data_IF_595902611294
#
_entry.id   IF_595902611294
#
_cell.length_a   1.000
_cell.length_b   1.000
_cell.length_c   1.000
_cell.angle_alpha   90.00
_cell.angle_beta   90.00
_cell.angle_gamma   90.00
#
_symmetry.space_group_name_H-M   'P 1'
#
loop_
_entity.id
_entity.type
_entity.pdbx_description
1 polymer ?
#
# COMPACT_ATOMS: atom_id res chain seq x y z
N UNK A 1 -12.81 -7.93 -9.94
CA UNK A 1 -12.89 -8.11 -8.33
C UNK A 1 -12.50 -7.38 -7.78
N UNK A 2 -10.64 -7.56 -7.70
CA UNK A 2 -9.90 -7.78 -6.32
C UNK A 2 -9.84 -5.71 -6.26
N UNK A 3 -9.57 -5.21 -6.49
CA UNK A 3 -9.94 -3.69 -7.15
C UNK A 3 -11.35 -2.99 -6.07
N UNK A 4 -12.06 -4.10 -5.80
CA UNK A 4 -13.22 -3.39 -4.73
C UNK A 4 -13.23 -4.32 -3.34
N UNK A 5 -12.41 -5.26 -3.22
CA UNK A 5 -12.29 -5.86 -1.85
C UNK A 5 -11.16 -5.59 -1.14
N UNK A 6 -11.56 -5.21 0.34
CA UNK A 6 -10.56 -5.23 1.09
C UNK A 6 -9.24 -5.54 0.75
N UNK A 7 -8.06 -5.46 1.26
CA UNK A 7 -6.52 -5.65 1.11
C UNK A 7 -6.32 -7.00 1.74
N UNK A 8 -7.58 -7.55 2.43
CA UNK A 8 -7.09 -8.93 3.56
C UNK A 8 -7.40 -9.46 3.13
N UNK A 9 -8.48 -9.32 1.93
CA UNK A 9 -9.19 -10.32 1.35
C UNK A 9 -8.26 -11.02 0.04
N UNK A 10 -8.16 -12.04 0.23
CA UNK A 10 -7.47 -13.09 -0.56
C UNK A 10 -8.47 -13.78 -1.51
N UNK A 11 -8.54 -13.92 -2.83
CA UNK A 11 -9.48 -14.43 -3.85
C UNK A 11 -8.96 -15.73 -4.56
N UNK A 12 -9.31 -16.98 -4.32
CA UNK A 12 -8.97 -17.96 -5.02
C UNK A 12 -9.84 -18.43 -5.77
N UNK A 13 -9.37 -18.49 -7.35
CA UNK A 13 -10.49 -19.35 -8.12
C UNK A 13 -10.73 -20.91 -8.09
N UNK A 14 -11.88 -21.58 -8.16
CA UNK A 14 -12.34 -22.97 -7.92
C UNK A 14 -13.09 -23.57 -8.73
N UNK A 15 -12.83 -24.94 -9.10
CA UNK A 15 -13.87 -25.25 -10.79
C UNK A 15 -15.34 -25.43 -10.20
N UNK A 16 -16.01 -24.54 -8.82
CA UNK A 16 -17.47 -24.37 -8.59
C UNK A 16 -17.58 -22.88 -8.48
N UNK A 17 -16.13 -22.34 -8.51
CA UNK A 17 -16.46 -20.67 -8.60
C UNK A 17 -15.26 -19.99 -7.92
N UNK A 18 -15.25 -19.30 -6.76
CA UNK A 18 -14.49 -18.40 -5.93
C UNK A 18 -14.58 -18.58 -4.37
N UNK A 19 -13.12 -18.87 -4.28
CA UNK A 19 -13.22 -18.98 -2.10
C UNK A 19 -12.65 -17.49 -2.06
N UNK A 20 -13.26 -16.66 -1.20
CA UNK A 20 -12.53 -15.38 -0.43
C UNK A 20 -12.24 -15.79 0.68
N UNK A 21 -10.90 -15.34 1.23
CA UNK A 21 -10.82 -15.75 2.38
C UNK A 21 -10.50 -14.29 2.65
N UNK A 22 -10.85 -13.62 4.01
CA UNK A 22 -10.45 -12.57 4.63
C UNK A 22 -9.51 -12.71 6.00
N UNK A 23 -8.51 -12.47 6.12
CA UNK A 23 -7.49 -12.97 6.90
C UNK A 23 -7.10 -12.04 8.27
N UNK A 24 -8.21 -10.79 8.29
CA UNK A 24 -7.84 -9.58 9.18
C UNK A 24 -9.46 -10.33 10.07
N UNK A 25 -10.00 -10.78 9.61
CA UNK A 25 -11.58 -11.99 10.42
C UNK A 25 -11.61 -13.18 10.56
N UNK A 26 -10.19 -13.71 9.92
CA UNK A 26 -9.87 -15.20 9.58
C UNK A 26 -11.88 -15.62 9.09
N UNK A 27 -12.14 -15.51 7.84
CA UNK A 27 -13.25 -15.58 7.57
C UNK A 27 -13.27 -16.00 6.20
N UNK A 28 -14.24 -17.07 5.64
CA UNK A 28 -14.14 -17.25 4.00
C UNK A 28 -15.69 -17.34 3.73
N UNK A 29 -15.89 -17.00 2.95
CA UNK A 29 -16.51 -16.62 1.46
C UNK A 29 -16.80 -17.35 0.27
N UNK A 30 -17.37 -18.37 -0.07
CA UNK A 30 -17.73 -18.64 -1.21
C UNK A 30 -19.06 -18.01 -2.21
N UNK A 31 -18.16 -17.86 -3.29
CA UNK A 31 -18.89 -17.72 -4.44
C UNK A 31 -19.28 -18.66 -5.49
N UNK A 32 -20.51 -18.60 -6.04
CA UNK A 32 -20.85 -20.03 -6.96
C UNK A 32 -20.60 -19.39 -8.35
N UNK A 33 -20.03 -20.22 -9.14
CA UNK A 33 -19.42 -19.43 -10.75
C UNK A 33 -20.39 -18.60 -11.14
N UNK A 34 -21.70 -18.95 -11.41
CA UNK A 34 -22.77 -17.91 -11.55
C UNK A 34 -22.27 -16.47 -10.95
N UNK A 35 -21.96 -16.08 -9.68
CA UNK A 35 -21.63 -14.81 -8.68
C UNK A 35 -20.38 -14.61 -9.10
N UNK A 36 -19.39 -14.89 -9.62
CA UNK A 36 -18.82 -14.31 -10.20
C UNK A 36 -18.62 -13.80 -11.78
N UNK A 37 -19.72 -14.61 -12.55
CA UNK A 37 -19.63 -14.46 -13.86
C UNK A 37 -20.38 -12.58 -14.01
N UNK A 38 -21.91 -12.98 -12.50
CA UNK A 38 -22.30 -11.82 -12.69
C UNK A 38 -21.51 -10.50 -12.01
N UNK A 39 -20.23 -10.67 -11.10
CA UNK A 39 -19.85 -9.69 -10.56
C UNK A 39 -18.58 -9.07 -11.83
N UNK A 40 -18.67 -9.65 -12.94
CA UNK A 40 -17.48 -9.62 -13.89
C UNK A 40 -18.14 -8.57 -14.65
N UNK A 41 -19.77 -8.99 -15.09
CA UNK A 41 -20.51 -7.58 -15.52
C UNK A 41 -20.68 -6.10 -15.05
N UNK A 42 -20.00 -5.29 -15.53
CA UNK A 42 -19.92 -3.97 -15.05
C UNK A 42 -21.61 -3.42 -14.94
N UNK A 43 -21.99 -3.87 -15.82
CA UNK A 43 -23.89 -3.12 -16.03
C UNK A 43 -24.62 -3.16 -15.45
N UNK A 44 -24.70 -4.66 -14.57
CA UNK A 44 -26.02 -5.06 -13.78
C UNK A 44 -26.13 -4.53 -12.50
N UNK A 45 -27.52 -4.33 -11.93
CA UNK A 45 -27.66 -3.91 -10.77
C UNK A 45 -27.84 -4.84 -9.76
N UNK A 46 -27.03 -6.13 -10.27
CA UNK A 46 -26.69 -7.54 -9.93
C UNK A 46 -25.38 -7.02 -8.63
N UNK A 47 -24.50 -6.96 -9.90
CA UNK A 47 -22.95 -6.10 -9.17
C UNK A 47 -23.58 -5.34 -8.37
N UNK A 48 -24.29 -4.37 -7.65
CA UNK A 48 -24.42 -3.58 -6.99
C UNK A 48 -24.35 -4.58 -5.37
N UNK A 49 -25.55 -5.80 -5.58
CA UNK A 49 -26.23 -6.16 -4.57
C UNK A 49 -25.00 -7.38 -4.14
N UNK A 50 -24.74 -7.81 -4.80
CA UNK A 50 -23.07 -8.44 -4.23
C UNK A 50 -22.18 -7.81 -3.74
N UNK A 51 -22.15 -6.46 -4.03
CA UNK A 51 -21.44 -5.27 -3.15
C UNK A 51 -21.73 -5.27 -2.27
N UNK A 52 -22.97 -5.15 -1.82
CA UNK A 52 -23.75 -4.93 -0.79
C UNK A 52 -23.34 -6.06 0.37
N UNK A 53 -23.73 -7.03 -0.43
CA UNK A 53 -23.06 -8.38 0.15
C UNK A 53 -21.62 -8.37 1.33
N UNK A 54 -21.01 -8.15 -0.05
CA UNK A 54 -19.22 -8.14 0.42
C UNK A 54 -18.75 -7.15 1.63
N UNK A 55 -19.77 -5.80 1.41
CA UNK A 55 -19.76 -4.92 2.24
C UNK A 55 -19.89 -5.01 3.54
N UNK A 56 -21.66 -5.90 3.66
CA UNK A 56 -21.71 -6.27 5.10
C UNK A 56 -20.84 -7.61 5.68
N UNK A 57 -20.66 -8.20 5.11
CA UNK A 57 -19.48 -9.30 5.31
C UNK A 57 -18.24 -8.94 5.80
N UNK A 58 -18.11 -7.63 5.37
CA UNK A 58 -16.66 -6.46 5.76
C UNK A 58 -15.88 -7.21 4.59
N UNK A 59 -15.80 -7.60 3.64
CA UNK A 59 -15.09 -8.01 2.30
C UNK A 59 -14.50 -7.24 1.33
N UNK A 60 -15.67 -5.74 1.17
CA UNK A 60 -15.12 -4.86 0.63
C UNK A 60 -15.29 -3.20 1.36
N UNK A 61 -14.68 -2.27 1.34
CA UNK A 61 -14.80 -0.78 1.93
C UNK A 61 -16.18 -0.62 1.35
N UNK A 62 -17.09 0.16 2.36
CA UNK A 62 -18.47 0.92 1.80
C UNK A 62 -18.57 2.07 0.88
N UNK A 63 -17.27 1.94 0.25
CA UNK A 63 -16.85 3.37 -0.32
C UNK A 63 -15.07 3.34 -1.23
N UNK A 64 -15.49 3.94 -1.84
CA UNK A 64 -14.25 4.60 -2.95
C UNK A 64 -13.30 5.17 -2.23
N UNK A 65 -11.86 4.98 -1.57
CA UNK A 65 -11.34 5.86 -0.69
C UNK A 65 -11.14 7.23 -1.44
N UNK A 66 -11.84 7.96 -1.37
CA UNK A 66 -11.60 9.78 -1.94
C UNK A 66 -10.70 10.09 -0.87
N UNK A 67 -10.76 10.04 0.08
CA UNK A 67 -9.93 10.64 1.31
C UNK A 67 -8.16 10.35 1.01
N UNK A 68 -7.87 9.75 -0.06
CA UNK A 68 -6.60 9.54 -0.13
C UNK A 68 -4.73 10.24 0.23
N UNK A 69 -5.81 11.94 0.46
CA UNK A 69 -4.78 12.98 0.47
C UNK A 69 -4.77 13.14 2.19
N UNK A 70 -5.62 13.11 2.76
CA UNK A 70 -6.18 13.34 4.63
C UNK A 70 -5.13 12.53 4.81
N UNK A 71 -4.82 10.85 4.39
CA UNK A 71 -4.65 10.12 4.88
C UNK A 71 -2.88 10.34 4.86
N UNK A 72 -2.39 10.75 3.50
CA UNK A 72 -1.18 10.91 3.70
C UNK A 72 -0.40 12.16 4.57
N UNK A 73 -1.35 12.72 4.63
CA UNK A 73 -0.61 14.27 5.58
C UNK A 73 -0.48 13.16 6.95
N UNK A 74 -1.10 12.91 7.55
CA UNK A 74 -1.22 12.17 8.94
C UNK A 74 -0.17 11.22 9.09
N UNK A 75 -0.09 10.30 8.50
CA UNK A 75 1.22 9.00 7.67
C UNK A 75 2.31 9.67 8.05
N UNK A 76 2.33 11.31 7.60
CA UNK A 76 3.93 11.69 6.88
C UNK A 76 4.22 12.25 8.54
N UNK A 77 3.14 13.09 9.11
CA UNK A 77 3.63 13.66 10.62
C UNK A 77 3.73 12.70 11.57
N UNK A 78 2.62 11.62 11.65
CA UNK A 78 2.88 10.32 12.54
C UNK A 78 4.11 9.63 12.35
N UNK A 79 4.40 9.20 11.11
CA UNK A 79 5.96 8.39 11.04
C UNK A 79 6.83 9.60 11.13
N UNK A 80 7.51 10.63 11.06
CA UNK A 80 8.19 11.15 11.32
C UNK A 80 7.98 11.88 12.58
N UNK A 81 7.56 11.81 13.58
CA UNK A 81 7.54 11.56 15.03
C UNK A 81 7.48 10.50 15.42
N UNK A 82 7.06 9.50 15.31
CA UNK A 82 7.85 8.02 15.32
C UNK A 82 9.22 7.69 15.51
N UNK A 83 9.56 8.26 14.25
CA UNK A 83 10.84 8.24 13.67
C UNK A 83 11.81 9.16 14.86
N UNK A 84 11.56 10.04 14.97
CA UNK A 84 12.06 11.25 15.67
C UNK A 84 12.31 10.52 16.93
N UNK A 85 11.38 9.56 17.55
CA UNK A 85 10.91 9.31 18.96
C UNK A 85 11.83 8.10 19.49
N UNK A 86 11.48 7.00 18.46
CA UNK A 86 11.67 6.00 18.53
C UNK A 86 13.47 5.73 17.75
N UNK A 87 13.50 6.14 16.53
CA UNK A 87 14.47 6.22 15.82
C UNK A 87 13.99 5.07 14.46
N UNK A 88 14.48 5.57 13.42
CA UNK A 88 14.35 4.60 12.19
C UNK A 88 13.79 3.34 12.48
N UNK A 89 15.41 2.61 12.58
CA UNK A 89 14.61 1.02 13.21
C UNK A 89 14.32 0.48 13.98
N UNK A 90 13.75 0.91 15.07
CA UNK A 90 12.36 0.89 15.23
C UNK A 90 11.05 0.76 15.02
N UNK A 91 10.97 2.14 14.11
CA UNK A 91 9.50 1.84 12.86
C UNK A 91 9.62 0.76 12.18
N UNK A 92 10.90 0.58 12.04
CA UNK A 92 11.06 -0.84 10.62
C UNK A 92 10.47 -1.59 10.97
N UNK A 93 10.70 -2.13 11.89
CA UNK A 93 10.52 -3.33 12.97
C UNK A 93 8.77 -3.49 13.34
N UNK A 94 7.88 -1.93 13.53
CA UNK A 94 6.18 -2.10 13.45
C UNK A 94 5.92 -1.90 12.39
N UNK A 95 6.24 -2.44 11.03
CA UNK A 95 5.64 -2.12 10.03
C UNK A 95 4.39 -3.05 9.56
N UNK A 96 4.75 -4.53 10.24
CA UNK A 96 4.00 -5.73 10.26
C UNK A 96 2.70 -5.06 11.08
N UNK A 97 2.82 -4.31 12.00
CA UNK A 97 1.71 -3.96 12.35
C UNK A 97 0.69 -3.08 11.32
N UNK A 98 1.24 -2.49 11.01
CA UNK A 98 0.27 -1.29 9.97
C UNK A 98 0.50 -1.47 8.23
N UNK A 99 1.27 -2.57 8.08
CA UNK A 99 1.31 -2.96 6.51
C UNK A 99 1.73 -4.42 6.61
N UNK A 100 0.80 -5.40 7.07
CA UNK A 100 0.77 -6.86 7.51
C UNK A 100 0.90 -7.53 6.27
N UNK A 101 2.18 -8.63 6.12
CA UNK A 101 2.24 -9.33 5.13
C UNK A 101 1.61 -10.01 4.42
N UNK A 102 0.20 -10.92 5.25
CA UNK A 102 -0.44 -11.38 4.58
C UNK A 102 -1.67 -10.36 3.84
N UNK A 103 -2.04 -9.41 3.48
CA UNK A 103 -2.23 -8.46 2.65
C UNK A 103 -1.56 -8.84 1.34
N UNK A 104 -3.03 -8.68 0.44
CA UNK A 104 -2.63 -9.08 -1.10
C UNK A 104 -1.45 -8.28 -1.41
N UNK A 105 -0.59 -8.84 -2.22
CA UNK A 105 0.44 -8.09 -3.04
C UNK A 105 -0.01 -8.14 -4.85
N UNK A 106 -1.26 -7.28 -5.09
CA UNK A 106 -1.71 -7.10 -6.39
C UNK A 106 -0.47 -6.02 -6.93
N UNK A 107 0.25 -6.29 -8.49
CA UNK A 107 1.12 -5.40 -8.75
C UNK A 107 0.32 -3.95 -9.15
N UNK A 108 0.59 -2.81 -8.37
CA UNK A 108 -0.42 -1.42 -8.81
C UNK A 108 -0.23 -1.18 -9.98
N UNK A 109 -0.64 -0.09 -10.66
CA UNK A 109 -0.40 0.24 -11.63
C UNK A 109 -0.04 1.80 -11.79
N UNK A 110 1.44 1.73 -12.98
CA UNK A 110 2.77 2.74 -12.84
C UNK A 110 1.81 4.28 -12.65
N UNK A 111 0.79 4.25 -13.18
CA UNK A 111 0.02 5.77 -13.31
C UNK A 111 -0.35 6.24 -11.16
N UNK A 112 -1.03 4.91 -10.60
CA UNK A 112 -1.86 5.13 -9.43
C UNK A 112 0.02 5.22 -8.38
N UNK A 113 1.29 5.00 -8.67
CA UNK A 113 2.17 4.77 -7.86
C UNK A 113 2.39 6.42 -8.21
N UNK A 114 2.83 6.40 -9.80
CA UNK A 114 2.94 7.79 -9.50
C UNK A 114 2.31 9.33 -8.96
N UNK A 115 0.96 8.86 -9.14
CA UNK A 115 0.08 10.06 -7.90
C UNK A 115 0.59 10.13 -6.59
N UNK A 116 0.72 8.94 -5.90
CA UNK A 116 0.70 8.79 -5.18
C UNK A 116 1.93 9.06 -4.50
N UNK A 117 3.42 9.16 -5.44
CA UNK A 117 4.53 9.90 -5.51
C UNK A 117 4.51 11.33 -5.48
N UNK A 118 3.68 11.90 -6.70
CA UNK A 118 3.62 13.54 -6.29
C UNK A 118 2.55 13.96 -5.05
N UNK A 119 1.86 12.90 -4.82
CA UNK A 119 0.68 13.58 -3.43
C UNK A 119 1.68 13.59 -2.24
N UNK A 120 2.52 12.47 -1.81
CA UNK A 120 3.57 12.14 -0.53
C UNK A 120 4.54 13.40 -0.71
N UNK A 121 5.44 13.52 -2.05
CA UNK A 121 6.08 14.80 -2.72
C UNK A 121 5.66 15.97 -2.17
N UNK A 122 4.30 16.67 -2.58
CA UNK A 122 3.42 17.62 -2.52
C UNK A 122 3.40 18.10 -1.16
N UNK A 123 2.88 16.94 -0.13
CA UNK A 123 2.61 17.29 1.42
C UNK A 123 3.92 17.36 2.29
N UNK A 124 4.55 16.31 1.70
CA UNK A 124 6.29 16.11 2.28
C UNK A 124 7.09 17.73 2.22
N UNK A 125 6.82 18.42 0.92
CA UNK A 125 7.19 19.63 0.80
C UNK A 125 6.90 20.69 1.42
N UNK A 126 5.54 20.43 1.40
CA UNK A 126 4.50 21.37 2.29
C UNK A 126 4.46 21.48 3.44
N UNK A 127 5.55 20.88 4.16
CA UNK A 127 5.30 20.49 5.74
C UNK A 127 6.23 21.14 6.26
N UNK A 128 6.76 21.77 7.63
CA UNK A 128 7.84 22.40 8.04
C UNK A 128 8.38 21.41 8.75
N UNK A 129 7.75 20.33 9.19
CA UNK A 129 8.28 19.10 10.13
C UNK A 129 9.16 17.96 9.60
N UNK A 130 8.28 17.70 8.21
CA UNK A 130 8.59 16.64 7.30
C UNK A 130 9.90 17.13 6.24
N UNK A 131 9.59 17.80 5.79
CA UNK A 131 10.32 18.97 4.36
C UNK A 131 11.45 18.30 3.98
N UNK A 132 10.88 16.86 2.82
CA UNK A 132 11.59 16.05 2.17
C UNK A 132 11.94 15.04 2.54
N UNK A 133 12.10 14.61 4.09
CA UNK A 133 12.62 13.50 4.92
C UNK A 133 13.00 12.20 3.90
N UNK A 134 13.53 11.89 3.40
CA UNK A 134 13.82 10.38 2.78
C UNK A 134 12.82 9.29 3.64
N UNK A 135 13.26 8.99 4.98
CA UNK A 135 12.39 8.00 5.78
C UNK A 135 11.58 8.10 5.92
N UNK A 136 10.77 9.21 6.34
CA UNK A 136 9.00 9.63 6.45
C UNK A 136 8.49 9.41 5.05
N UNK A 137 9.05 9.53 3.48
CA UNK A 137 8.42 9.58 2.71
C UNK A 137 8.07 7.94 2.46
N UNK A 138 9.69 7.31 2.39
CA UNK A 138 9.56 5.72 2.05
C UNK A 138 8.62 5.14 2.85
N UNK A 139 8.90 4.82 4.05
CA UNK A 139 7.55 4.35 4.94
C UNK A 139 6.18 4.68 4.75
N UNK A 140 5.84 6.22 4.55
CA UNK A 140 4.59 6.42 4.36
C UNK A 140 3.95 5.78 3.20
N UNK A 141 4.76 5.74 2.13
CA UNK A 141 4.48 5.74 0.60
C UNK A 141 4.58 3.58 1.00
N UNK A 142 5.60 3.03 1.56
CA UNK A 142 4.96 1.50 1.69
C UNK A 142 3.79 1.07 2.40
N UNK A 143 3.45 1.81 3.48
CA UNK A 143 2.17 1.61 4.44
C UNK A 143 0.96 2.21 3.52
N UNK A 144 0.98 2.94 2.96
CA UNK A 144 0.02 3.75 1.64
C UNK A 144 -0.16 2.23 0.65
N UNK A 145 1.01 1.58 0.27
CA UNK A 145 0.92 0.94 -0.68
C UNK A 145 0.08 -0.24 -0.22
N UNK A 146 0.74 -0.77 0.64
CA UNK A 146 0.95 -2.12 1.81
C UNK A 146 -0.82 -2.51 1.74
N UNK A 147 -0.93 -1.40 2.64
CA UNK A 147 -2.83 -1.08 2.58
C UNK A 147 -3.53 -1.25 1.61
N UNK A 148 -3.46 -0.58 0.63
CA UNK A 148 -4.14 -1.08 -0.37
C UNK A 148 -4.13 -2.54 -0.92
N UNK A 149 -3.41 -3.18 -1.10
CA UNK A 149 -2.94 -4.36 -1.01
C UNK A 149 -2.41 -4.63 -2.35
N UNK A 150 -1.00 -3.85 -2.69
CA UNK A 150 -0.59 -3.56 -3.40
C UNK A 150 1.42 -4.31 -2.94
N UNK A 151 1.61 -4.95 -3.95
CA UNK A 151 3.60 -5.10 -3.55
C UNK A 151 4.23 -3.62 -3.65
N UNK A 152 5.10 -3.74 -2.83
CA UNK A 152 6.08 -2.70 -2.73
C UNK A 152 6.72 -3.38 -1.86
N UNK A 153 8.57 -2.49 -1.81
CA UNK A 153 9.76 -2.83 -1.17
C UNK A 153 9.64 -1.47 -0.42
N UNK A 154 10.24 -1.47 0.31
CA UNK A 154 11.10 -0.31 1.12
C UNK A 154 12.12 -0.92 1.47
N UNK A 155 13.41 0.42 0.44
CA UNK A 155 14.71 -0.12 1.11
C UNK A 155 15.37 1.16 1.39
N UNK A 156 16.66 0.64 2.17
CA UNK A 156 17.73 1.17 3.16
C UNK A 156 18.93 1.53 2.29
N UNK A 157 19.84 2.37 1.61
CA UNK A 157 20.44 2.30 0.51
C UNK A 157 21.73 3.17 1.46
N UNK A 158 23.21 2.88 1.02
CA UNK A 158 24.10 3.60 1.36
C UNK A 158 24.83 4.29 -0.03
N UNK A 159 25.63 4.65 0.32
CA UNK A 159 26.52 5.41 -0.58
C UNK A 159 27.98 5.71 -0.27
N UNK A 160 28.88 4.93 -0.61
CA UNK A 160 30.21 5.29 -0.20
C UNK A 160 31.26 7.21 -0.40
N UNK A 161 30.82 7.26 -1.45
CA UNK A 161 31.05 8.89 -1.79
C UNK A 161 30.45 9.59 -2.50
N UNK A 162 29.80 10.95 -1.99
CA UNK A 162 30.15 11.43 -0.37
C UNK A 162 29.54 10.34 0.59
N UNK A 163 30.01 10.15 1.78
CA UNK A 163 28.64 9.06 2.46
C UNK A 163 27.81 9.70 2.67
N UNK A 164 26.53 8.77 2.59
CA UNK A 164 25.48 8.98 2.42
C UNK A 164 24.61 8.22 2.68
N UNK A 165 23.07 7.95 3.57
CA UNK A 165 22.38 7.19 3.49
C UNK A 165 21.22 7.90 2.91
N UNK A 166 20.25 6.75 2.29
CA UNK A 166 19.33 7.05 1.39
C UNK A 166 17.75 6.06 1.92
N UNK A 167 16.49 6.21 1.81
CA UNK A 167 15.51 5.26 1.80
C UNK A 167 14.31 5.51 0.87
N UNK A 168 14.00 4.26 0.07
CA UNK A 168 13.01 4.78 -0.85
C UNK A 168 11.95 3.53 -1.32
N UNK A 169 10.98 3.41 -1.51
CA UNK A 169 9.63 2.46 -1.58
C UNK A 169 9.68 2.04 -3.19
N UNK A 170 10.17 1.11 -3.37
CA UNK A 170 10.04 0.68 -4.72
C UNK A 170 8.48 0.27 -5.08
N UNK A 171 7.86 0.13 -6.46
CA UNK A 171 6.24 -0.42 -6.67
C UNK A 171 6.03 -0.11 -8.17
N UNK A 172 5.83 -0.89 -8.85
CA UNK A 172 5.54 -0.87 -10.27
C UNK A 172 6.84 0.04 -11.16
N UNK A 173 8.04 -0.72 -10.48
CA UNK A 173 9.22 0.25 -11.84
C UNK A 173 9.50 1.58 -10.83
N UNK A 174 8.75 2.06 -9.88
CA UNK A 174 8.73 3.53 -9.86
C UNK A 174 8.95 3.47 -7.76
N UNK A 175 9.91 4.76 -7.77
CA UNK A 175 10.80 4.82 -6.26
C UNK A 175 9.86 6.31 -5.63
N UNK A 176 9.63 6.17 -4.22
CA UNK A 176 8.55 7.11 -3.55
C UNK A 176 9.88 7.20 -2.45
N UNK A 177 10.52 7.97 -1.94
CA UNK A 177 11.03 8.79 -2.80
C UNK A 177 12.20 8.53 -4.09
N UNK A 178 12.54 9.26 -5.08
CA UNK A 178 13.44 8.88 -6.23
C UNK A 178 14.53 7.85 -5.64
N UNK A 179 15.14 6.70 -5.75
CA UNK A 179 16.13 5.72 -5.66
C UNK A 179 17.29 6.63 -5.71
N UNK A 180 17.61 7.24 -7.01
CA UNK A 180 18.74 8.08 -6.80
C UNK A 180 18.61 9.44 -7.10
N UNK A 181 18.55 10.26 -6.03
CA UNK A 181 17.78 11.89 -5.98
C UNK A 181 19.05 12.50 -6.14
N UNK A 182 18.76 13.48 -7.43
CA UNK A 182 20.09 13.95 -7.92
C UNK A 182 21.02 12.98 -8.85
N UNK A 183 20.86 12.12 -9.34
CA UNK A 183 21.73 11.12 -10.14
C UNK A 183 22.47 10.33 -9.31
N UNK A 184 22.47 10.32 -7.88
CA UNK A 184 23.24 9.45 -7.18
C UNK A 184 22.77 7.92 -6.96
N UNK A 185 23.57 7.08 -7.32
CA UNK A 185 23.22 5.60 -6.77
C UNK A 185 23.40 5.39 -5.46
N UNK A 186 22.07 4.63 -4.51
CA UNK A 186 22.23 3.98 -3.38
C UNK A 186 22.64 2.75 -3.18
N UNK A 187 23.53 2.28 -2.93
CA UNK A 187 23.63 0.68 -3.11
C UNK A 187 22.09 0.07 -1.89
N UNK A 188 20.98 -0.64 -2.04
CA UNK A 188 20.37 -1.26 -1.28
C UNK A 188 21.22 -2.04 0.35
N UNK A 189 21.06 -1.58 1.33
CA UNK A 189 21.60 -2.55 2.31
C UNK A 189 20.47 -3.94 3.53
N UNK A 190 18.96 -2.81 3.11
CA UNK A 190 18.07 -3.46 4.00
C UNK A 190 16.84 -3.44 3.14
N UNK A 191 16.37 -4.75 2.34
CA UNK A 191 15.04 -4.17 2.03
C UNK A 191 13.71 -5.11 2.47
N UNK A 192 13.05 -4.68 2.81
CA UNK A 192 11.60 -4.95 3.94
C UNK A 192 10.70 -5.25 2.49
N UNK A 193 10.13 -6.48 1.88
CA UNK A 193 9.15 -6.22 1.21
C UNK A 193 8.80 -8.05 1.06
N UNK A 194 7.68 -8.16 0.19
CA UNK A 194 7.47 -9.47 -0.01
C UNK A 194 7.40 -9.47 -1.61
#
# INVERSE_FOLDING_TARGET
MTRTLSPYCRVTGLPGGALIADWKRTRFLGMATADVERFADEGSGERARLLEGLVRAGCAPPGRPADADTDIGRWLRGGHLLIRTLGFGRVLRLLPLVAPQYARTDTPSPADVARLKRAVQTVSRGSWFVNGDCKTEAVTAFVLLRRRGFEAALHVGVREHPFALHAWTSAAGLSIPDADPRGHAFAPVLTIGC
#
